data_IF_432396441113
#
_entry.id   IF_432396441113
#
_cell.length_a   1.000
_cell.length_b   1.000
_cell.length_c   1.000
_cell.angle_alpha   90.00
_cell.angle_beta   90.00
_cell.angle_gamma   90.00
#
_symmetry.space_group_name_H-M   'P 1'
#
loop_
_entity.id
_entity.type
_entity.pdbx_description
1 polymer ?
#
# COMPACT_ATOMS: atom_id res chain seq x y z
N UNK A 1 6.84 -31.51 35.82
CA UNK A 1 6.43 -31.03 34.45
C UNK A 1 6.70 -29.83 34.32
N UNK A 2 7.77 -29.87 33.38
CA UNK A 2 8.63 -27.92 32.91
C UNK A 2 7.66 -27.62 31.62
N UNK A 3 6.59 -27.04 31.96
CA UNK A 3 5.79 -26.10 30.49
C UNK A 3 7.09 -25.94 29.68
N UNK A 4 7.53 -26.38 28.48
CA UNK A 4 7.96 -26.02 27.54
C UNK A 4 6.92 -24.31 26.74
N UNK A 5 7.77 -23.72 27.42
CA UNK A 5 7.15 -22.10 27.44
C UNK A 5 7.66 -22.17 25.55
N UNK A 6 6.23 -22.11 24.49
CA UNK A 6 6.57 -21.99 23.09
C UNK A 6 7.36 -20.81 22.80
N UNK A 7 8.48 -20.29 21.92
CA UNK A 7 9.23 -19.47 21.99
C UNK A 7 8.56 -18.73 21.11
N UNK A 8 8.40 -17.90 21.19
CA UNK A 8 7.60 -16.87 19.77
C UNK A 8 8.83 -17.00 18.59
N UNK A 9 8.24 -16.83 17.26
CA UNK A 9 9.36 -16.96 15.98
C UNK A 9 9.53 -15.51 15.85
N UNK A 10 11.21 -15.63 16.05
CA UNK A 10 11.88 -14.64 16.00
C UNK A 10 11.30 -13.30 15.48
N UNK A 11 11.66 -12.12 15.88
CA UNK A 11 11.56 -10.88 15.20
C UNK A 11 12.25 -10.48 14.10
N UNK A 12 11.80 -10.35 12.71
CA UNK A 12 12.33 -10.45 11.38
C UNK A 12 12.93 -8.76 11.17
N UNK A 13 13.70 -8.53 11.53
CA UNK A 13 13.89 -6.66 11.56
C UNK A 13 14.40 -6.65 10.37
N UNK A 14 14.38 -7.08 8.72
CA UNK A 14 14.07 -6.48 7.67
C UNK A 14 13.01 -6.51 7.01
N UNK A 15 11.81 -7.13 7.79
CA UNK A 15 10.21 -6.69 7.54
C UNK A 15 9.92 -5.90 8.06
N UNK A 16 10.31 -5.68 9.62
CA UNK A 16 10.08 -4.08 9.93
C UNK A 16 10.73 -3.03 9.60
N UNK A 17 11.84 -3.04 8.88
CA UNK A 17 12.63 -2.04 8.04
C UNK A 17 11.89 -1.63 7.02
N UNK A 18 12.30 -2.79 6.10
CA UNK A 18 10.76 -2.77 4.82
C UNK A 18 9.42 -2.44 4.35
N UNK A 19 8.62 -2.50 5.98
CA UNK A 19 7.59 -1.51 5.99
C UNK A 19 7.50 -0.33 6.26
N UNK A 20 8.73 -0.20 6.98
CA UNK A 20 9.29 1.18 7.31
C UNK A 20 8.98 2.21 6.19
N UNK A 21 10.16 1.52 5.01
CA UNK A 21 10.26 1.85 3.86
C UNK A 21 8.90 2.09 2.88
N UNK A 22 8.20 1.04 3.14
CA UNK A 22 6.59 0.99 2.42
C UNK A 22 6.16 2.53 3.00
N UNK A 23 5.89 2.19 4.53
CA UNK A 23 4.94 3.64 5.29
C UNK A 23 5.77 4.59 4.66
N UNK A 24 6.76 4.90 4.61
CA UNK A 24 7.92 6.50 4.21
C UNK A 24 7.47 6.84 2.50
N UNK A 25 7.61 5.62 1.75
CA UNK A 25 7.36 6.02 0.78
C UNK A 25 5.94 6.53 -0.03
N UNK A 26 4.80 5.33 0.81
CA UNK A 26 3.80 6.62 1.00
C UNK A 26 3.61 7.61 1.34
N UNK A 27 4.09 8.17 2.54
CA UNK A 27 3.74 9.87 2.43
C UNK A 27 4.30 10.28 1.58
N UNK A 28 5.37 10.44 0.96
CA UNK A 28 6.32 11.42 0.29
C UNK A 28 5.25 11.33 -0.97
N UNK A 29 4.91 9.86 -1.48
CA UNK A 29 3.66 10.08 -2.96
C UNK A 29 2.47 10.79 -2.72
N UNK A 30 1.48 11.01 -1.07
CA UNK A 30 0.79 11.28 -0.88
C UNK A 30 1.13 12.50 -0.12
N UNK A 31 2.31 13.10 -0.05
CA UNK A 31 2.42 14.32 -0.01
C UNK A 31 2.26 15.40 -1.01
N UNK A 32 3.13 14.66 -2.37
CA UNK A 32 2.60 15.05 -3.48
C UNK A 32 1.77 15.14 -4.38
N UNK A 33 0.37 14.59 -3.77
CA UNK A 33 -0.69 14.69 -4.33
C UNK A 33 -1.47 14.91 -3.82
N UNK A 34 -0.87 16.30 -2.28
CA UNK A 34 -1.75 16.69 -1.65
C UNK A 34 -2.26 16.26 -0.75
N UNK A 35 -2.34 14.40 -0.43
CA UNK A 35 -3.61 13.87 0.39
C UNK A 35 -5.29 13.97 -0.27
N UNK A 36 -4.66 13.54 -2.16
CA UNK A 36 -6.04 14.27 -2.84
C UNK A 36 -6.75 14.84 -2.84
N UNK A 37 -6.04 16.33 -2.21
CA UNK A 37 -6.72 17.62 -2.55
C UNK A 37 -5.93 18.31 -3.44
N UNK A 38 -6.52 18.46 -4.94
CA UNK A 38 -5.67 18.45 -6.14
C UNK A 38 -5.39 19.86 -6.70
N UNK A 39 -5.30 20.30 -5.61
CA UNK A 39 -5.23 22.19 -5.81
C UNK A 39 -3.64 22.38 -5.64
N UNK A 40 -2.91 23.32 -6.55
CA UNK A 40 -1.72 23.47 -6.63
C UNK A 40 -1.24 24.99 -7.22
N UNK A 41 0.04 25.53 -7.00
CA UNK A 41 0.16 27.00 -7.16
C UNK A 41 -0.02 26.92 -8.78
N UNK A 42 -0.41 28.33 -9.30
CA UNK A 42 -0.41 28.11 -10.35
C UNK A 42 1.34 28.68 -11.25
N UNK A 43 1.04 28.00 -12.21
CA UNK A 43 2.86 27.88 -12.85
C UNK A 43 3.22 29.15 -13.18
N UNK A 44 2.65 30.05 -13.57
CA UNK A 44 2.44 32.07 -13.27
C UNK A 44 3.12 32.64 -12.02
N UNK A 45 2.50 32.07 -10.94
CA UNK A 45 2.92 32.33 -9.51
C UNK A 45 4.25 32.29 -9.13
N UNK A 46 5.08 31.10 -9.98
CA UNK A 46 6.22 30.48 -8.99
C UNK A 46 6.99 30.91 -9.85
N UNK A 47 8.86 30.78 -9.96
CA UNK A 47 9.68 31.01 -11.02
C UNK A 47 10.10 29.69 -11.63
N UNK A 48 10.14 30.31 -12.90
CA UNK A 48 10.37 29.54 -14.03
C UNK A 48 11.11 27.64 -13.71
N UNK A 49 12.26 27.80 -12.77
CA UNK A 49 13.07 26.87 -12.38
C UNK A 49 12.20 25.76 -11.53
N UNK A 50 11.66 26.30 -10.53
CA UNK A 50 10.92 25.81 -9.44
C UNK A 50 9.94 24.92 -9.81
N UNK A 51 9.19 25.47 -11.43
CA UNK A 51 8.34 24.67 -11.62
C UNK A 51 8.90 23.56 -12.93
N UNK A 52 10.17 23.58 -13.22
CA UNK A 52 10.93 22.35 -13.77
C UNK A 52 11.24 21.66 -12.69
N UNK A 53 11.59 22.10 -11.54
CA UNK A 53 12.04 21.26 -10.11
C UNK A 53 10.77 20.59 -9.81
N UNK A 54 10.04 20.63 -9.82
CA UNK A 54 8.12 20.27 -9.62
C UNK A 54 7.90 19.11 -10.20
N UNK A 55 8.55 19.44 -11.85
CA UNK A 55 8.08 18.22 -12.53
C UNK A 55 9.15 17.36 -12.51
N UNK A 56 10.02 17.37 -12.06
CA UNK A 56 11.25 16.62 -12.02
C UNK A 56 11.00 15.77 -10.57
N UNK A 57 11.10 16.09 -9.39
CA UNK A 57 10.42 15.75 -8.34
C UNK A 57 9.12 14.89 -8.24
N UNK A 58 8.27 15.25 -9.02
CA UNK A 58 7.04 14.58 -9.46
C UNK A 58 6.99 13.44 -9.81
N UNK A 59 7.79 13.52 -10.94
CA UNK A 59 8.12 12.37 -12.00
C UNK A 59 9.12 11.23 -11.12
N UNK A 60 9.98 11.72 -10.76
CA UNK A 60 10.89 10.96 -9.59
C UNK A 60 10.04 10.12 -8.89
N UNK A 61 9.71 11.02 -8.12
CA UNK A 61 9.24 9.98 -7.17
C UNK A 61 7.86 8.90 -7.33
N UNK A 62 7.06 9.83 -8.14
CA UNK A 62 6.05 8.49 -8.67
C UNK A 62 6.23 7.44 -9.56
N UNK A 63 7.95 7.77 -10.11
CA UNK A 63 8.44 6.16 -11.03
C UNK A 63 8.84 5.44 -9.88
N UNK A 64 9.63 5.98 -9.08
CA UNK A 64 10.26 5.20 -8.14
C UNK A 64 9.28 4.27 -6.89
N UNK A 65 7.73 4.99 -6.50
CA UNK A 65 6.91 4.64 -5.33
C UNK A 65 5.68 4.52 -5.32
N UNK A 66 4.94 5.33 -6.68
CA UNK A 66 3.53 5.51 -6.99
C UNK A 66 3.32 3.87 -7.01
N UNK A 67 2.56 3.08 -6.50
CA UNK A 67 1.78 1.99 -6.68
C UNK A 67 3.13 0.36 -6.27
N UNK A 68 4.37 0.72 -6.40
CA UNK A 68 5.19 -0.20 -5.64
C UNK A 68 5.24 0.05 -4.29
N UNK A 69 5.07 1.07 -3.34
CA UNK A 69 5.09 1.32 -2.11
C UNK A 69 3.38 0.16 -1.14
N UNK A 70 2.54 0.54 -1.72
CA UNK A 70 1.52 0.07 -1.48
C UNK A 70 1.73 -1.89 -1.96
N UNK A 71 2.27 -1.91 -2.50
CA UNK A 71 2.52 -3.38 -3.44
C UNK A 71 3.14 -3.40 -2.05
N UNK A 72 4.61 -3.73 -1.97
CA UNK A 72 5.12 -4.04 -1.01
C UNK A 72 4.15 -4.26 0.50
N UNK A 73 4.03 -2.82 0.47
CA UNK A 73 2.77 -3.29 2.04
C UNK A 73 1.55 -4.18 1.97
N UNK A 74 1.27 -4.78 0.65
CA UNK A 74 0.06 -5.77 0.79
C UNK A 74 0.60 -6.87 0.48
N UNK A 75 2.14 -7.36 -0.06
CA UNK A 75 3.04 -8.42 0.23
C UNK A 75 3.19 -8.61 2.16
N UNK A 76 3.95 -7.42 2.62
CA UNK A 76 3.70 -7.83 4.24
C UNK A 76 2.84 -8.18 5.03
N UNK A 77 1.41 -7.33 4.26
CA UNK A 77 0.27 -7.83 4.83
C UNK A 77 0.11 -9.21 4.74
N UNK A 78 0.08 -10.06 4.00
CA UNK A 78 -0.09 -11.68 3.81
C UNK A 78 0.95 -12.26 4.42
N UNK A 79 2.13 -11.65 4.96
CA UNK A 79 3.21 -11.82 5.38
C UNK A 79 3.20 -12.27 7.06
N UNK A 80 2.58 -11.10 7.17
CA UNK A 80 2.52 -10.61 9.04
C UNK A 80 0.93 -11.56 8.63
N UNK A 81 0.01 -12.01 8.69
CA UNK A 81 -1.01 -13.05 8.34
C UNK A 81 -0.03 -14.25 8.85
N UNK A 82 0.61 -14.74 8.07
CA UNK A 82 1.17 -16.12 8.31
C UNK A 82 1.67 -16.32 9.62
N UNK A 83 2.56 -15.30 9.79
CA UNK A 83 3.10 -15.38 11.19
C UNK A 83 2.19 -15.07 11.95
N UNK A 84 1.53 -14.10 12.18
CA UNK A 84 0.36 -14.57 13.58
C UNK A 84 -0.34 -15.69 13.33
N UNK A 85 -0.68 -16.08 12.37
CA UNK A 85 -1.18 -17.51 12.12
C UNK A 85 -0.78 -18.99 12.55
N UNK A 86 0.87 -19.08 11.97
CA UNK A 86 1.89 -19.96 12.98
C UNK A 86 1.65 -19.94 13.90
N UNK A 87 1.86 -18.67 14.80
CA UNK A 87 2.26 -18.50 16.10
C UNK A 87 0.64 -18.62 17.08
N UNK A 88 0.13 -18.79 16.74
CA UNK A 88 -1.08 -19.20 17.07
C UNK A 88 -1.40 -20.64 17.30
N UNK A 89 -1.27 -21.51 15.91
CA UNK A 89 -0.99 -22.80 15.91
C UNK A 89 0.09 -23.77 16.91
N UNK A 90 0.94 -23.33 16.79
CA UNK A 90 2.52 -23.35 17.74
C UNK A 90 1.64 -23.65 19.68
N UNK A 91 0.74 -22.95 19.91
CA UNK A 91 -0.19 -22.53 21.07
C UNK A 91 -1.50 -23.04 20.90
N UNK A 92 -1.55 -24.40 19.94
CA UNK A 92 -3.17 -24.66 19.08
C UNK A 92 -4.47 -24.48 19.25
N UNK A 93 -3.90 -23.39 19.08
CA UNK A 93 -5.30 -22.38 18.96
C UNK A 93 -5.52 -22.01 17.42
N UNK A 94 -6.65 -22.32 17.05
CA UNK A 94 -7.20 -21.46 15.89
C UNK A 94 -7.41 -20.05 15.47
N UNK A 95 -6.01 -18.99 14.73
CA UNK A 95 -6.28 -17.83 14.21
C UNK A 95 -7.37 -17.63 13.65
N UNK A 96 -8.09 -18.10 12.53
CA UNK A 96 -8.53 -18.08 11.52
C UNK A 96 -10.15 -17.04 11.65
N UNK A 97 -10.92 -17.23 12.94
CA UNK A 97 -11.55 -16.57 13.09
C UNK A 97 -11.17 -15.38 13.48
N UNK A 98 -10.36 -15.38 14.85
CA UNK A 98 -10.13 -14.15 15.64
C UNK A 98 -9.12 -13.50 13.86
N UNK A 99 -8.90 -13.69 13.18
CA UNK A 99 -8.36 -12.43 11.81
C UNK A 99 -8.82 -12.40 11.15
N UNK A 100 -10.78 -12.93 11.17
CA UNK A 100 -11.93 -11.67 10.42
C UNK A 100 -12.24 -11.13 11.26
N UNK A 101 -11.73 -11.26 12.91
CA UNK A 101 -12.75 -10.26 14.18
C UNK A 101 -11.56 -8.75 13.64
N UNK A 102 -10.03 -9.25 13.76
CA UNK A 102 -9.03 -8.41 13.48
C UNK A 102 -9.25 -7.51 11.62
N UNK A 103 -9.80 -8.31 11.11
CA UNK A 103 -10.06 -7.47 9.77
C UNK A 103 -11.24 -6.58 9.70
N UNK A 104 -12.28 -7.03 10.90
CA UNK A 104 -13.66 -6.16 10.74
C UNK A 104 -12.80 -4.55 12.13
N UNK A 105 -11.70 -5.06 13.09
CA UNK A 105 -11.17 -3.93 13.43
C UNK A 105 -10.17 -2.65 12.65
N UNK A 106 -9.75 -3.26 11.62
CA UNK A 106 -9.13 -2.52 10.71
C UNK A 106 -9.98 -1.73 9.75
N UNK A 107 -11.38 -2.32 9.61
CA UNK A 107 -12.27 -1.41 9.22
C UNK A 107 -12.73 -0.45 9.83
N UNK A 108 -12.61 -0.53 11.41
CA UNK A 108 -12.79 0.60 12.28
C UNK A 108 -11.58 1.86 11.77
N UNK A 109 -10.69 1.19 11.81
CA UNK A 109 -9.08 1.96 11.36
C UNK A 109 -9.20 2.63 10.23
N UNK A 110 -9.62 1.70 9.26
CA UNK A 110 -9.89 1.96 7.90
C UNK A 110 -10.92 3.70 7.82
N UNK A 111 -12.03 3.61 8.52
CA UNK A 111 -13.31 4.38 8.65
C UNK A 111 -12.44 5.93 9.53
N UNK A 112 -11.30 5.74 10.42
CA UNK A 112 -10.94 7.01 10.84
C UNK A 112 -10.20 7.52 9.94
N UNK A 113 -9.16 6.45 8.82
CA UNK A 113 -8.34 6.93 7.81
C UNK A 113 -8.97 7.89 7.02
N UNK A 114 -10.28 6.99 5.98
CA UNK A 114 -10.59 8.00 5.27
C UNK A 114 -11.30 9.37 5.62
N UNK A 115 -12.14 9.50 7.08
CA UNK A 115 -12.47 10.74 7.72
C UNK A 115 -11.45 11.76 7.29
N UNK A 116 -10.21 11.71 6.72
CA UNK A 116 -9.17 12.80 6.94
C UNK A 116 -8.81 12.36 5.31
N UNK A 117 -8.76 11.52 5.30
CA UNK A 117 -8.13 11.08 3.30
C UNK A 117 -9.39 10.80 2.19
N UNK A 118 -9.52 11.75 1.76
CA UNK A 118 -10.63 11.40 0.26
C UNK A 118 -10.45 10.73 -0.79
N UNK A 119 -11.50 9.52 -0.79
CA UNK A 119 -11.11 8.73 -2.00
C UNK A 119 -10.37 7.96 -2.08
N UNK A 120 -9.03 8.33 -0.87
CA UNK A 120 -7.81 7.52 -1.42
C UNK A 120 -7.32 6.51 -0.61
N UNK A 121 -8.28 5.84 0.08
CA UNK A 121 -7.87 5.18 1.39
C UNK A 121 -7.81 3.43 0.95
N UNK A 122 -6.61 2.75 1.28
CA UNK A 122 -6.40 1.02 0.80
C UNK A 122 -6.81 0.31 2.06
N UNK A 123 -7.10 0.81 3.10
CA UNK A 123 -7.39 0.13 4.26
C UNK A 123 -8.68 -0.94 4.17
N UNK A 124 -9.35 -0.11 3.90
CA UNK A 124 -10.70 -0.48 3.72
C UNK A 124 -11.07 -1.72 2.50
N UNK A 125 -9.84 -1.49 1.56
CA UNK A 125 -9.65 -2.81 0.70
C UNK A 125 -9.24 -3.84 1.17
N UNK A 126 -7.92 -3.66 2.18
CA UNK A 126 -6.78 -4.51 2.69
C UNK A 126 -7.99 -5.48 3.69
N UNK A 127 -9.03 -4.68 4.32
CA UNK A 127 -10.01 -5.73 5.40
C UNK A 127 -10.70 -6.73 3.69
N UNK A 128 -11.59 -6.23 3.24
CA UNK A 128 -11.98 -6.83 2.43
C UNK A 128 -11.37 -7.73 1.65
N UNK A 129 -10.76 -7.56 0.78
CA UNK A 129 -9.44 -8.70 0.56
C UNK A 129 -8.57 -9.78 1.10
N UNK A 130 -8.60 -9.35 2.59
CA UNK A 130 -7.93 -10.19 3.71
C UNK A 130 -8.94 -11.21 3.85
N UNK A 131 -9.77 -11.47 3.07
CA UNK A 131 -11.07 -12.91 3.94
C UNK A 131 -10.36 -13.56 3.07
N UNK A 132 -9.66 -13.58 1.66
CA UNK A 132 -9.19 -14.42 0.56
C UNK A 132 -7.84 -15.45 1.84
N UNK A 133 -7.12 -14.59 2.68
CA UNK A 133 -5.99 -15.34 3.57
C UNK A 133 -6.75 -16.01 4.03
N UNK A 134 -8.09 -15.72 4.77
CA UNK A 134 -8.73 -16.96 5.95
C UNK A 134 -9.22 -18.22 5.15
N UNK A 135 -10.02 -18.14 3.51
CA UNK A 135 -10.42 -18.94 3.24
C UNK A 135 -8.93 -19.80 2.55
N UNK A 136 -7.76 -19.63 2.38
CA UNK A 136 -6.91 -20.30 1.84
C UNK A 136 -6.06 -21.01 2.64
N UNK A 137 -5.78 -20.48 4.15
CA UNK A 137 -5.33 -20.35 4.51
C UNK A 137 -4.32 -21.86 5.14
N UNK A 138 -5.22 -23.15 4.67
CA UNK A 138 -5.22 -24.26 5.09
C UNK A 138 -4.40 -24.93 3.48
N UNK A 139 -4.55 -24.22 2.49
CA UNK A 139 -4.22 -25.27 1.07
C UNK A 139 -3.00 -25.09 1.08
N UNK A 140 -2.94 -26.30 0.25
CA UNK A 140 -1.32 -26.26 -0.27
C UNK A 140 -0.78 -25.27 -1.08
N UNK A 141 0.81 -25.14 -0.79
CA UNK A 141 1.75 -23.83 -1.32
C UNK A 141 1.75 -24.22 -2.51
N UNK A 142 1.73 -25.20 -3.55
CA UNK A 142 1.21 -25.36 -4.77
C UNK A 142 0.08 -24.25 -5.50
N UNK A 143 -0.86 -24.85 -4.76
CA UNK A 143 -2.49 -24.53 -5.14
C UNK A 143 -2.42 -22.48 -4.94
N UNK A 144 -1.89 -22.43 -3.58
CA UNK A 144 -1.87 -20.87 -3.38
C UNK A 144 -1.12 -19.83 -4.38
N UNK A 145 0.09 -20.58 -4.69
CA UNK A 145 0.68 -20.28 -5.75
C UNK A 145 0.33 -20.04 -7.15
N UNK A 146 -0.66 -21.47 -7.28
CA UNK A 146 -1.21 -21.06 -9.04
C UNK A 146 -2.41 -19.73 -8.95
N UNK A 147 -2.99 -19.88 -7.72
CA UNK A 147 -4.44 -19.00 -7.69
C UNK A 147 -3.71 -17.36 -7.35
N UNK A 148 -2.37 -17.31 -6.75
CA UNK A 148 -1.66 -15.94 -6.76
C UNK A 148 -1.47 -15.62 -8.24
N UNK A 149 -1.15 -15.96 -8.69
CA UNK A 149 -0.44 -15.97 -10.27
C UNK A 149 -1.80 -15.63 -10.85
N UNK A 150 -2.72 -16.82 -10.63
CA UNK A 150 -3.95 -16.44 -11.99
C UNK A 150 -4.64 -14.77 -11.28
N UNK A 151 -4.59 -14.42 -10.56
CA UNK A 151 -5.21 -13.23 -10.21
C UNK A 151 -4.34 -12.05 -10.02
N UNK A 152 -2.92 -12.59 -9.96
CA UNK A 152 -2.00 -11.51 -10.81
C UNK A 152 -2.41 -11.12 -12.39
N UNK A 153 -2.62 -12.20 -12.90
CA UNK A 153 -2.99 -12.05 -14.57
C UNK A 153 -3.84 -11.32 -15.04
N UNK A 154 -4.85 -10.75 -14.22
CA UNK A 154 -5.86 -9.89 -13.63
C UNK A 154 -7.48 -10.69 -15.07
N UNK A 155 -7.59 -11.63 -14.78
CA UNK A 155 -8.35 -11.97 -15.53
C UNK A 155 -9.66 -11.68 -16.00
N UNK A 156 -9.92 -10.34 -15.16
CA UNK A 156 -11.60 -9.46 -15.60
C UNK A 156 -10.62 -8.29 -16.50
N UNK A 157 -9.59 -7.73 -16.41
CA UNK A 157 -9.45 -7.14 -17.66
C UNK A 157 -9.51 -7.75 -18.97
N UNK A 158 -8.60 -8.97 -19.54
CA UNK A 158 -8.52 -9.95 -20.42
C UNK A 158 -10.03 -10.34 -20.82
N UNK A 159 -10.49 -10.39 -19.90
CA UNK A 159 -12.27 -11.16 -20.09
C UNK A 159 -12.75 -9.90 -21.06
N UNK A 160 -12.71 -8.86 -20.74
CA UNK A 160 -13.30 -7.83 -21.28
C UNK A 160 -12.63 -7.18 -22.58
N UNK A 161 -11.57 -7.53 -22.56
CA UNK A 161 -10.89 -7.12 -23.71
C UNK A 161 -11.23 -8.18 -24.99
N UNK A 162 -11.23 -9.37 -24.15
CA UNK A 162 -11.39 -10.92 -25.57
C UNK A 162 -12.86 -10.59 -26.01
N UNK A 163 -13.65 -10.05 -24.98
CA UNK A 163 -15.12 -9.84 -25.70
C UNK A 163 -15.47 -9.06 -26.11
N UNK A 164 -14.66 -7.71 -26.31
CA UNK A 164 -14.61 -6.52 -27.38
C UNK A 164 -14.18 -7.12 -28.62
N UNK A 165 -13.23 -7.71 -28.78
CA UNK A 165 -12.75 -8.44 -30.09
C UNK A 165 -13.93 -9.50 -30.68
N UNK A 166 -14.59 -9.65 -29.84
CA UNK A 166 -15.63 -10.68 -30.39
C UNK A 166 -16.81 -9.96 -30.61
N UNK A 167 -16.91 -8.87 -29.98
CA UNK A 167 -18.22 -7.88 -29.97
C UNK A 167 -17.86 -6.33 -29.73
N UNK A 168 -17.65 -5.70 -30.86
CA UNK A 168 -16.98 -4.15 -30.59
C UNK A 168 -18.04 -3.38 -29.95
N UNK A 169 -19.03 -3.49 -29.57
CA UNK A 169 -19.99 -2.83 -29.01
C UNK A 169 -20.25 -3.26 -28.11
N UNK A 170 -18.95 -4.39 -27.04
CA UNK A 170 -19.34 -4.44 -25.43
C UNK A 170 -18.05 -3.46 -24.58
N UNK A 171 -18.42 -2.68 -23.96
CA UNK A 171 -18.26 -1.49 -22.71
C UNK A 171 -17.69 -1.97 -21.86
N UNK A 172 -16.99 -1.58 -20.96
CA UNK A 172 -16.48 -1.80 -19.36
C UNK A 172 -17.64 -1.36 -18.43
N UNK A 173 -18.06 -2.04 -17.25
CA UNK A 173 -18.92 -1.10 -16.97
C UNK A 173 -19.22 -0.08 -16.19
N UNK A 174 -19.49 1.21 -16.32
CA UNK A 174 -19.39 2.46 -15.83
C UNK A 174 -19.98 1.84 -13.87
N UNK A 175 -18.81 2.38 -13.42
CA UNK A 175 -19.48 2.52 -11.49
C UNK A 175 -19.40 3.64 -11.03
N UNK A 176 -19.75 4.73 -12.10
CA UNK A 176 -19.94 6.08 -11.66
C UNK A 176 -18.95 6.80 -10.89
N UNK A 177 -17.25 5.99 -11.34
CA UNK A 177 -16.34 6.70 -10.44
C UNK A 177 -15.96 8.13 -10.61
N UNK A 178 -16.19 8.51 -11.95
CA UNK A 178 -15.66 9.65 -12.08
C UNK A 178 -16.58 10.73 -11.33
N UNK A 179 -18.40 10.65 -11.41
CA UNK A 179 -19.42 11.40 -10.57
C UNK A 179 -18.77 11.33 -9.47
N UNK A 180 -18.48 10.29 -8.50
CA UNK A 180 -18.31 10.08 -7.16
C UNK A 180 -17.08 10.61 -6.59
N UNK A 181 -15.77 11.20 -7.48
CA UNK A 181 -14.74 11.82 -7.21
C UNK A 181 -14.88 13.40 -7.64
N UNK A 182 -15.94 13.89 -8.56
CA UNK A 182 -16.75 15.10 -8.49
C UNK A 182 -17.50 16.02 -7.07
N UNK A 183 -18.06 14.70 -7.21
CA UNK A 183 -18.52 15.29 -5.37
C UNK A 183 -18.22 15.21 -4.28
N UNK A 184 -16.69 14.29 -4.24
CA UNK A 184 -15.77 14.06 -3.37
C UNK A 184 -15.07 15.87 -3.52
N UNK A 185 -14.70 16.25 -4.54
CA UNK A 185 -14.05 17.28 -4.61
C UNK A 185 -14.77 18.90 -4.62
N UNK A 186 -15.87 18.48 -4.50
CA UNK A 186 -16.99 19.71 -4.08
C UNK A 186 -16.78 19.91 -2.92
N UNK A 187 -17.31 18.80 -2.09
CA UNK A 187 -17.58 19.34 -0.37
C UNK A 187 -15.99 19.00 0.03
N UNK A 188 -14.78 18.52 -0.48
CA UNK A 188 -13.43 18.89 0.05
C UNK A 188 -13.52 20.57 -0.28
N UNK A 189 -13.72 21.40 -1.41
CA UNK A 189 -13.43 22.47 -1.54
C UNK A 189 -14.49 23.51 -0.83
N UNK A 190 -15.11 23.40 0.36
CA UNK A 190 -16.41 23.91 0.47
C UNK A 190 -15.71 24.94 2.25
N UNK A 191 -14.60 24.03 2.74
CA UNK A 191 -14.07 24.29 3.68
C UNK A 191 -15.27 23.71 5.24
N UNK A 192 -16.22 23.45 5.37
CA UNK A 192 -16.85 22.84 6.01
C UNK A 192 -16.36 21.41 6.62
N UNK A 193 -15.70 21.33 7.78
CA UNK A 193 -15.09 20.37 8.19
C UNK A 193 -15.96 19.24 8.83
N UNK A 194 -17.51 19.43 9.39
CA UNK A 194 -18.38 18.45 9.30
C UNK A 194 -19.13 17.59 7.96
N UNK A 195 -19.14 18.63 7.07
CA UNK A 195 -19.18 17.80 5.49
C UNK A 195 -18.45 16.84 5.04
N UNK A 196 -17.16 17.73 5.35
CA UNK A 196 -15.30 16.72 4.49
C UNK A 196 -16.17 15.34 5.59
N UNK A 197 -15.67 15.34 6.99
CA UNK A 197 -15.91 13.93 7.28
C UNK A 197 -16.50 13.42 7.02
N UNK A 198 -17.96 13.73 7.04
CA UNK A 198 -19.17 12.69 6.86
C UNK A 198 -19.09 11.87 5.53
N UNK A 199 -19.00 13.39 4.65
CA UNK A 199 -18.38 13.00 2.49
C UNK A 199 -17.64 11.81 2.86
N UNK A 200 -16.27 11.93 3.05
CA UNK A 200 -15.28 11.17 3.32
C UNK A 200 -15.58 9.79 3.62
N UNK A 201 -16.62 9.65 5.01
CA UNK A 201 -16.60 7.97 5.75
C UNK A 201 -17.78 8.03 4.95
N UNK A 202 -18.30 8.25 3.79
CA UNK A 202 -20.00 7.74 3.33
C UNK A 202 -19.52 7.77 1.61
N UNK A 203 -19.57 8.67 0.78
CA UNK A 203 -19.07 8.84 -0.63
C UNK A 203 -17.47 8.27 -0.57
N UNK A 204 -16.71 9.43 0.23
CA UNK A 204 -15.21 9.03 -0.35
C UNK A 204 -14.68 7.65 -0.21
N UNK A 205 -15.31 6.48 0.87
CA UNK A 205 -14.91 5.18 0.84
C UNK A 205 -15.42 4.83 0.33
N UNK A 206 -16.72 5.10 -0.82
CA UNK A 206 -17.69 4.36 -1.68
C UNK A 206 -16.70 4.72 -2.91
N UNK A 207 -16.43 5.41 -3.19
CA UNK A 207 -15.51 5.97 -4.88
C UNK A 207 -14.34 5.39 -4.51
N UNK A 208 -13.18 5.09 -3.34
CA UNK A 208 -11.82 4.70 -3.35
C UNK A 208 -12.10 2.99 -3.46
N UNK A 209 -13.24 2.52 -2.87
CA UNK A 209 -13.26 0.86 -3.35
C UNK A 209 -13.93 0.88 -4.99
N UNK A 210 -14.93 1.75 -5.31
CA UNK A 210 -15.26 1.22 -7.02
C UNK A 210 -14.14 1.88 -7.67
N UNK A 211 -13.27 3.17 -7.68
CA UNK A 211 -11.93 2.77 -8.54
C UNK A 211 -10.98 1.76 -7.92
N UNK A 212 -11.00 0.93 -7.38
CA UNK A 212 -10.05 -0.24 -6.64
C UNK A 212 -10.42 -1.14 -7.48
N UNK A 213 -11.76 -1.15 -7.74
CA UNK A 213 -12.76 -2.27 -8.90
C UNK A 213 -12.00 -2.19 -10.15
N UNK A 214 -12.78 -0.71 -10.75
CA UNK A 214 -12.20 -0.71 -11.97
C UNK A 214 -10.51 -0.49 -12.65
N UNK A 215 -9.45 -0.35 -11.53
CA UNK A 215 -8.28 -0.32 -11.46
C UNK A 215 -7.80 -1.72 -11.27
N UNK A 216 -8.40 -2.60 -11.32
CA UNK A 216 -8.03 -4.10 -10.89
C UNK A 216 -7.07 -4.21 -9.54
N UNK A 217 -7.32 -3.21 -8.60
CA UNK A 217 -6.26 -3.45 -7.22
C UNK A 217 -6.65 -4.37 -6.51
N UNK A 218 -8.05 -5.24 -6.71
CA UNK A 218 -8.82 -6.17 -6.15
C UNK A 218 -7.75 -7.78 -6.45
N UNK A 219 -7.94 -7.88 -7.48
CA UNK A 219 -7.44 -8.82 -7.65
C UNK A 219 -5.76 -8.65 -7.63
N UNK A 220 -5.34 -7.78 -7.82
CA UNK A 220 -3.57 -7.77 -7.36
C UNK A 220 -3.18 -7.59 -6.14
N UNK A 221 -4.50 -7.04 -5.17
CA UNK A 221 -4.06 -7.09 -3.66
C UNK A 221 -4.18 -8.64 -2.96
N UNK A 222 -5.20 -9.35 -4.05
CA UNK A 222 -5.19 -10.56 -2.94
C UNK A 222 -4.26 -11.25 -4.00
N UNK A 223 -4.04 -11.18 -4.78
CA UNK A 223 -2.33 -11.76 -5.17
C UNK A 223 -1.21 -11.77 -4.72
N UNK A 224 -1.01 -10.65 -4.35
CA UNK A 224 -0.26 -9.89 -3.85
C UNK A 224 0.14 -10.49 -1.73
N UNK A 225 -1.34 -10.22 -1.44
CA UNK A 225 -1.54 -11.56 -0.21
C UNK A 225 -1.03 -12.69 0.37
N UNK A 226 -1.36 -13.63 -1.29
CA UNK A 226 -1.06 -14.87 -0.80
C UNK A 226 0.41 -15.23 -1.30
N UNK A 227 1.34 -14.35 -2.56
CA UNK A 227 2.52 -14.51 -2.18
C UNK A 227 2.95 -14.06 -1.12
N UNK A 228 2.66 -12.96 -0.14
CA UNK A 228 3.48 -12.54 0.97
C UNK A 228 3.14 -14.15 1.89
N UNK A 229 2.01 -14.48 2.31
CA UNK A 229 1.79 -15.58 2.85
C UNK A 229 2.85 -16.41 2.58
N UNK A 230 2.74 -16.99 1.26
CA UNK A 230 4.29 -17.94 0.74
C UNK A 230 5.72 -17.91 1.32
N UNK A 231 6.07 -16.26 0.46
CA UNK A 231 7.29 -15.92 1.24
C UNK A 231 7.18 -16.19 2.82
N UNK A 232 6.21 -15.98 3.86
CA UNK A 232 6.20 -16.29 4.84
C UNK A 232 6.57 -17.83 5.75
N UNK A 233 5.54 -18.97 4.38
CA UNK A 233 5.72 -20.42 4.76
C UNK A 233 7.17 -20.62 4.36
N UNK A 234 8.08 -20.04 3.13
CA UNK A 234 9.24 -20.46 2.59
C UNK A 234 10.39 -19.49 3.02
N UNK A 235 9.61 -18.79 4.68
CA UNK A 235 10.47 -18.48 5.19
C UNK A 235 11.75 -17.60 4.37
N UNK A 236 10.95 -16.71 3.57
CA UNK A 236 12.47 -16.01 2.40
C UNK A 236 12.59 -15.15 2.62
N UNK A 237 12.58 -14.16 3.94
CA UNK A 237 13.18 -13.18 4.51
C UNK A 237 14.14 -13.57 5.86
N UNK A 238 13.84 -14.96 5.79
CA UNK A 238 15.37 -15.67 7.09
C UNK A 238 16.54 -15.59 6.13
N UNK A 239 17.90 -14.88 6.47
CA UNK A 239 19.20 -15.06 5.84
C UNK A 239 19.67 -16.50 6.02
N UNK A 240 19.66 -17.16 4.63
CA UNK A 240 20.82 -17.99 4.15
C UNK A 240 20.99 -18.27 2.78
N UNK A 241 22.32 -18.80 2.55
CA UNK A 241 22.59 -19.02 1.16
C UNK A 241 21.35 -19.21 -0.16
N UNK A 242 20.27 -19.68 0.25
CA UNK A 242 19.32 -20.26 -0.16
C UNK A 242 18.43 -19.03 -0.95
N UNK A 243 18.17 -18.38 0.19
CA UNK A 243 17.14 -17.09 -0.01
C UNK A 243 18.02 -15.99 -0.32
N UNK A 244 19.12 -15.91 -0.30
CA UNK A 244 19.87 -14.91 -0.81
C UNK A 244 19.83 -15.34 -2.31
N UNK A 245 20.33 -16.29 -2.36
CA UNK A 245 20.11 -17.05 -4.22
C UNK A 245 19.03 -16.69 -4.82
N UNK A 246 17.97 -16.63 -3.78
CA UNK A 246 16.57 -16.43 -4.21
C UNK A 246 16.45 -15.42 -4.87
N UNK A 247 16.55 -14.17 -4.39
CA UNK A 247 16.90 -12.89 -3.92
C UNK A 247 17.63 -12.30 -5.41
N UNK A 248 18.54 -13.04 -5.31
CA UNK A 248 19.25 -12.50 -6.14
C UNK A 248 18.66 -12.65 -8.18
N UNK A 249 18.21 -13.91 -8.21
CA UNK A 249 17.79 -14.40 -9.17
C UNK A 249 16.18 -13.78 -9.47
N UNK A 250 15.51 -13.12 -8.19
CA UNK A 250 14.32 -12.52 -8.04
C UNK A 250 14.47 -11.21 -8.64
N UNK A 251 15.71 -10.53 -8.29
CA UNK A 251 16.22 -8.67 -8.65
C UNK A 251 16.60 -8.99 -10.22
N UNK A 252 16.95 -9.85 -10.76
CA UNK A 252 17.55 -10.18 -12.22
C UNK A 252 16.65 -10.11 -12.90
N UNK A 253 15.60 -11.24 -13.08
CA UNK A 253 14.84 -11.37 -13.76
C UNK A 253 13.71 -10.11 -13.75
N UNK A 254 13.37 -9.72 -12.63
CA UNK A 254 12.37 -8.71 -12.76
C UNK A 254 12.91 -6.99 -13.14
N UNK A 255 14.22 -7.22 -13.06
CA UNK A 255 14.84 -5.80 -13.71
C UNK A 255 14.92 -6.36 -15.15
N UNK A 256 15.13 -7.19 -16.14
CA UNK A 256 15.17 -7.97 -17.08
C UNK A 256 13.54 -7.74 -17.86
N UNK A 257 12.98 -7.97 -17.34
CA UNK A 257 11.78 -7.59 -17.35
C UNK A 257 10.76 -6.57 -17.25
N UNK A 258 11.01 -5.98 -16.42
CA UNK A 258 10.42 -3.92 -16.00
C UNK A 258 10.72 -3.16 -17.46
N UNK A 259 11.68 -3.46 -18.30
CA UNK A 259 12.14 -2.65 -19.29
C UNK A 259 10.86 -3.28 -20.29
N UNK A 260 11.48 -4.16 -20.83
CA UNK A 260 9.76 -4.25 -21.69
C UNK A 260 8.46 -3.97 -21.46
N UNK A 261 8.21 -4.08 -19.94
CA UNK A 261 6.57 -4.26 -19.33
C UNK A 261 6.14 -2.64 -19.37
N UNK A 262 7.52 -2.12 -19.34
CA UNK A 262 7.44 -0.50 -19.06
C UNK A 262 6.84 -0.32 -20.53
N UNK A 263 7.54 -0.20 -21.32
CA UNK A 263 7.58 0.00 -22.65
C UNK A 263 6.63 -0.56 -23.12
N UNK A 264 5.92 -1.33 -22.94
CA UNK A 264 4.33 -1.96 -23.25
C UNK A 264 3.57 -1.41 -22.89
N UNK A 265 3.35 -1.24 -21.50
CA UNK A 265 2.37 0.11 -20.39
C UNK A 265 3.05 1.54 -21.41
N UNK A 266 3.66 1.99 -21.87
CA UNK A 266 3.54 3.75 -21.98
C UNK A 266 3.02 3.31 -23.31
N UNK A 267 3.07 2.28 -24.65
CA UNK A 267 2.23 2.27 -26.06
C UNK A 267 0.61 1.95 -25.75
N UNK A 268 0.63 1.51 -24.71
CA UNK A 268 -0.56 0.47 -24.62
C UNK A 268 -1.74 1.90 -23.37
N UNK A 269 -1.09 2.99 -22.68
CA UNK A 269 -1.46 3.98 -22.31
C UNK A 269 -1.50 4.93 -23.12
N UNK A 270 -1.36 5.11 -24.05
CA UNK A 270 -1.46 6.25 -24.97
C UNK A 270 -2.73 6.99 -25.07
N UNK A 271 -2.72 8.17 -25.02
CA UNK A 271 -4.32 8.75 -25.43
C UNK A 271 -4.86 8.60 -26.93
N UNK A 272 -3.78 8.16 -27.80
CA UNK A 272 -3.92 7.70 -29.38
C UNK A 272 -4.98 6.09 -29.52
N UNK A 273 -4.98 5.33 -28.30
CA UNK A 273 -5.26 4.09 -28.17
C UNK A 273 -6.70 4.08 -27.87
N UNK A 274 -7.42 2.92 -28.48
CA UNK A 274 -8.59 2.84 -27.72
C UNK A 274 -8.99 2.88 -26.21
N UNK A 275 -10.26 3.53 -25.85
CA UNK A 275 -10.33 3.30 -24.23
C UNK A 275 -10.40 1.99 -23.64
N UNK A 276 -10.89 1.24 -24.62
CA UNK A 276 -10.85 -0.31 -24.34
C UNK A 276 -9.53 -1.07 -23.98
N UNK A 277 -8.70 -0.54 -24.66
CA UNK A 277 -7.03 -1.02 -24.61
C UNK A 277 -6.18 -0.09 -23.62
N UNK A 278 -6.43 1.02 -23.54
CA UNK A 278 -6.10 1.31 -22.35
C UNK A 278 -6.68 0.92 -20.70
N UNK A 279 -7.53 0.70 -20.55
CA UNK A 279 -8.81 0.73 -19.99
C UNK A 279 -8.61 -0.91 -19.03
N UNK A 280 -8.05 -1.88 -20.67
CA UNK A 280 -7.95 -2.85 -19.76
C UNK A 280 -6.52 -3.37 -19.75
N UNK A 281 -6.23 -4.08 -21.29
CA UNK A 281 -4.29 -4.27 -21.63
C UNK A 281 -3.78 -3.12 -20.68
N UNK A 282 -3.95 -2.04 -20.68
CA UNK A 282 -3.20 -0.86 -20.46
C UNK A 282 -3.06 -1.40 -18.84
N UNK A 283 -3.73 -1.59 -18.84
CA UNK A 283 -4.16 -1.17 -16.89
C UNK A 283 -3.14 -2.76 -16.51
N UNK A 284 -3.34 -3.93 -17.42
CA UNK A 284 -2.90 -5.16 -16.99
C UNK A 284 -1.20 -4.69 -16.92
N UNK A 285 -0.81 -4.08 -18.08
CA UNK A 285 0.72 -4.30 -18.44
C UNK A 285 1.33 -2.93 -16.79
N UNK A 286 0.74 -1.64 -17.07
CA UNK A 286 0.40 -1.12 -15.78
C UNK A 286 0.98 -1.84 -14.32
N UNK A 287 0.00 -2.49 -14.24
CA UNK A 287 0.18 -3.63 -13.13
C UNK A 287 1.40 -4.66 -13.11
N UNK A 288 1.55 -4.93 -13.94
CA UNK A 288 2.96 -5.86 -14.39
C UNK A 288 3.97 -5.28 -14.45
N UNK A 289 4.36 -4.27 -14.33
CA UNK A 289 5.29 -3.49 -14.46
C UNK A 289 5.88 -2.69 -13.08
N UNK A 290 4.89 -2.14 -12.32
CA UNK A 290 4.54 -2.40 -11.30
C UNK A 290 5.01 -2.80 -10.41
N UNK A 291 4.63 -4.46 -10.48
CA UNK A 291 5.10 -5.13 -9.81
C UNK A 291 6.13 -6.15 -9.97
N UNK A 292 6.94 -5.87 -11.16
CA UNK A 292 8.44 -6.49 -11.62
C UNK A 292 9.13 -5.18 -10.63
N UNK A 293 9.08 -3.93 -11.01
CA UNK A 293 9.70 -3.36 -9.98
C UNK A 293 9.42 -3.19 -8.40
N UNK A 294 8.27 -3.76 -8.08
CA UNK A 294 8.07 -4.30 -6.89
C UNK A 294 8.99 -4.84 -6.33
N UNK A 295 9.52 -5.73 -7.07
CA UNK A 295 10.15 -7.09 -7.05
C UNK A 295 11.32 -6.56 -6.82
N UNK A 296 11.79 -5.72 -7.63
CA UNK A 296 13.49 -4.94 -6.98
C UNK A 296 13.57 -4.54 -6.60
N UNK A 297 12.97 -3.07 -6.03
CA UNK A 297 12.88 -3.01 -4.49
C UNK A 297 12.93 -3.93 -3.30
N UNK A 298 12.23 -5.13 -3.58
CA UNK A 298 12.00 -5.86 -2.36
C UNK A 298 13.28 -6.77 -2.03
N UNK A 299 13.91 -6.99 -3.32
CA UNK A 299 14.84 -7.95 -3.54
C UNK A 299 16.60 -6.99 -3.54
N UNK A 300 16.41 -5.81 -3.69
CA UNK A 300 17.29 -4.89 -3.72
C UNK A 300 17.73 -4.61 -2.01
N UNK A 301 16.64 -4.38 -1.32
CA UNK A 301 16.10 -3.73 0.17
C UNK A 301 16.79 -5.20 0.66
N UNK A 302 16.17 -6.20 0.70
CA UNK A 302 16.84 -7.56 1.40
C UNK A 302 18.57 -7.94 1.31
N UNK A 303 18.95 -7.40 -0.27
CA UNK A 303 20.11 -7.75 -0.60
C UNK A 303 20.95 -7.32 0.50
N UNK A 304 20.88 -5.73 0.10
CA UNK A 304 21.66 -4.56 0.93
C UNK A 304 21.32 -4.46 2.54
N UNK A 305 20.54 -5.01 2.69
CA UNK A 305 19.79 -5.53 4.38
C UNK A 305 21.14 -6.53 5.25
N UNK A 306 21.89 -7.01 4.11
CA UNK A 306 22.96 -8.17 4.67
C UNK A 306 23.97 -7.45 5.33
N UNK A 307 24.33 -6.26 4.18
CA UNK A 307 25.66 -5.40 4.75
C UNK A 307 24.95 -4.55 6.08
N UNK A 308 26.36 -4.03 6.93
CA UNK A 308 26.03 -3.58 7.92
C UNK A 308 26.03 -2.23 7.67
N UNK A 309 26.40 -1.70 7.11
CA UNK A 309 26.26 0.03 6.36
C UNK A 309 24.93 0.34 6.23
N UNK A 310 24.36 -0.87 5.09
CA UNK A 310 22.48 -0.38 5.26
C UNK A 310 21.79 -0.80 6.16
N UNK A 311 22.25 -1.68 6.92
CA UNK A 311 21.68 -2.10 8.12
C UNK A 311 21.69 -0.81 9.08
N UNK A 312 22.66 -0.19 9.66
CA UNK A 312 22.62 0.52 10.25
C UNK A 312 22.00 2.18 9.54
N UNK A 313 22.10 2.24 8.39
CA UNK A 313 21.34 3.28 7.67
C UNK A 313 19.52 3.38 7.82
N UNK A 314 19.56 1.99 7.71
CA UNK A 314 17.93 1.54 7.87
C UNK A 314 18.11 1.69 8.96
N UNK A 315 18.26 1.74 10.04
CA UNK A 315 18.04 1.21 12.03
C UNK A 315 17.24 2.10 12.12
N UNK A 316 16.24 3.23 11.91
CA UNK A 316 15.08 3.97 11.81
C UNK A 316 14.18 3.42 11.61
N UNK A 317 14.01 3.01 10.25
CA UNK A 317 13.01 2.28 9.29
C UNK A 317 12.41 1.75 10.26
N UNK A 318 13.35 0.75 11.40
CA UNK A 318 12.18 -0.66 11.87
C UNK A 318 11.35 -0.20 12.98
N UNK A 319 11.98 1.13 14.16
CA UNK A 319 10.98 1.49 14.49
C UNK A 319 9.76 2.39 14.15
N UNK A 320 9.77 2.77 12.68
CA UNK A 320 9.04 3.53 11.99
C UNK A 320 7.64 2.54 11.27
N UNK A 321 8.16 1.51 10.78
CA UNK A 321 7.47 0.12 10.18
C UNK A 321 6.79 -0.81 11.43
N UNK A 322 7.19 -0.29 12.83
CA UNK A 322 6.86 -1.31 14.28
C UNK A 322 4.86 -0.35 14.26
N UNK A 323 5.41 0.87 14.17
CA UNK A 323 4.52 1.75 13.97
C UNK A 323 3.82 2.34 13.13
N UNK A 324 3.40 1.28 11.85
CA UNK A 324 3.01 1.15 10.65
C UNK A 324 1.46 1.61 10.51
N UNK A 325 0.86 1.57 11.60
CA UNK A 325 -0.42 1.99 11.35
C UNK A 325 -0.92 3.21 12.04
N UNK A 326 -0.74 3.69 12.70
CA UNK A 326 -0.09 4.80 14.02
C UNK A 326 0.35 5.53 12.69
N UNK A 327 1.30 5.47 12.19
CA UNK A 327 2.37 6.72 11.26
C UNK A 327 1.63 6.77 9.99
N UNK A 328 0.48 5.42 9.37
CA UNK A 328 -0.41 5.84 8.18
C UNK A 328 -1.55 6.85 8.67
N UNK A 329 -2.16 6.36 9.68
CA UNK A 329 -3.24 7.31 10.45
C UNK A 329 -2.62 8.87 10.79
N UNK A 330 -2.15 9.01 10.98
CA UNK A 330 -1.23 10.42 11.33
C UNK A 330 -1.12 10.97 10.34
N UNK A 331 -0.38 10.31 9.34
CA UNK A 331 -0.15 11.08 8.09
C UNK A 331 -1.59 11.37 7.44
N UNK A 332 -2.50 10.99 7.49
CA UNK A 332 -3.67 11.83 6.80
C UNK A 332 -4.22 12.29 7.75
N UNK A 333 -4.42 12.50 8.89
CA UNK A 333 -5.40 13.97 9.76
C UNK A 333 -3.47 14.92 9.78
N UNK A 334 -2.37 14.75 9.51
CA UNK A 334 -1.37 15.86 8.85
C UNK A 334 -1.78 16.37 7.85
N UNK A 335 -1.90 15.79 6.89
CA UNK A 335 -2.11 15.93 5.55
C UNK A 335 -3.60 16.62 5.31
N UNK A 336 -4.26 16.36 5.92
CA UNK A 336 -5.95 17.53 5.73
C UNK A 336 -5.74 18.20 6.37
N UNK A 337 -4.70 18.21 7.90
CA UNK A 337 -4.54 19.92 8.26
C UNK A 337 -3.83 20.70 7.35
N UNK A 338 -2.69 20.16 6.99
CA UNK A 338 -1.84 20.81 5.94
C UNK A 338 -2.66 21.59 4.82
N UNK A 339 -3.17 21.09 4.09
CA UNK A 339 -3.57 20.95 2.73
C UNK A 339 -5.05 21.65 3.04
N UNK A 340 -5.97 21.24 3.76
CA UNK A 340 -7.23 21.44 3.10
C UNK A 340 -7.45 23.09 3.68
N UNK A 341 -8.59 23.15 3.29
CA UNK A 341 -9.54 24.67 3.45
C UNK A 341 -10.02 25.06 4.64
N UNK A 342 -10.15 23.72 6.02
CA UNK A 342 -11.27 23.60 7.17
C UNK A 342 -9.66 23.96 7.78
N UNK A 343 -8.32 23.74 7.53
CA UNK A 343 -7.15 24.05 8.13
C UNK A 343 -5.80 25.15 7.76
N UNK A 344 -5.09 24.45 7.67
CA UNK A 344 -3.81 25.62 7.24
C UNK A 344 -3.84 26.12 5.55
N UNK A 345 -4.41 25.36 5.06
CA UNK A 345 -4.62 25.60 3.92
C UNK A 345 -3.47 25.97 2.96
N UNK A 346 -2.59 25.09 3.09
CA UNK A 346 -1.10 25.42 2.38
C UNK A 346 -1.13 24.71 0.95
N UNK A 347 -2.28 23.79 0.41
CA UNK A 347 -2.61 22.93 -0.98
C UNK A 347 -2.31 24.62 -2.19
N UNK A 348 -2.94 25.88 -2.39
CA UNK A 348 -2.64 26.68 -2.99
C UNK A 348 -1.02 27.52 -3.37
N UNK A 349 -0.37 27.07 -2.42
CA UNK A 349 1.09 27.62 -1.68
C UNK A 349 2.12 26.59 -2.41
N UNK A 350 2.05 25.51 -2.00
CA UNK A 350 3.27 24.47 -2.06
C UNK A 350 3.13 23.47 -3.31
N UNK A 351 4.01 23.81 -4.09
CA UNK A 351 4.14 22.87 -5.44
C UNK A 351 4.67 21.32 -4.94
N UNK A 352 5.10 20.68 -5.79
CA UNK A 352 5.76 19.80 -5.41
C UNK A 352 6.57 19.07 -4.97
N UNK A 353 7.72 20.30 -4.81
CA UNK A 353 9.47 20.16 -4.45
C UNK A 353 9.19 20.17 -2.55
N UNK A 354 8.02 21.98 -2.56
CA UNK A 354 7.79 21.99 -0.99
C UNK A 354 7.18 21.00 -0.40
N UNK A 355 6.06 20.11 -0.88
CA UNK A 355 5.25 19.58 -0.75
C UNK A 355 5.95 18.23 -0.13
N UNK A 356 7.04 17.51 -1.06
CA UNK A 356 7.91 16.70 -0.97
C UNK A 356 9.08 17.36 0.89
N UNK A 357 9.71 18.12 0.73
CA UNK A 357 10.04 18.18 1.75
C UNK A 357 9.19 18.70 3.46
N UNK A 358 8.21 18.93 3.10
CA UNK A 358 7.45 18.97 4.25
C UNK A 358 6.68 17.65 4.52
N UNK A 359 6.73 16.86 3.51
CA UNK A 359 6.33 15.09 3.62
C UNK A 359 7.87 14.66 4.33
N UNK A 360 8.65 15.11 3.63
CA UNK A 360 10.24 14.61 4.69
C UNK A 360 10.37 14.48 5.89
N UNK A 361 10.72 16.05 6.59
CA UNK A 361 9.99 16.69 7.64
C UNK A 361 9.25 15.86 8.63
N UNK A 362 7.83 15.78 7.58
CA UNK A 362 7.01 14.99 9.02
C UNK A 362 7.15 13.62 8.89
N UNK A 363 8.04 12.87 8.08
CA UNK A 363 8.66 11.29 8.62
C UNK A 363 9.74 11.40 9.43
N UNK A 364 10.42 12.92 9.61
CA UNK A 364 11.47 12.57 10.71
C UNK A 364 11.14 12.91 11.97
N UNK A 365 9.64 13.90 11.68
CA UNK A 365 9.02 14.14 12.91
C UNK A 365 8.15 12.63 13.65
N UNK A 366 7.99 12.12 12.90
CA UNK A 366 7.08 10.83 13.01
C UNK A 366 8.05 9.33 13.53
N UNK A 367 9.78 9.39 13.02
CA UNK A 367 10.72 8.43 13.17
C UNK A 367 11.30 8.87 14.77
N UNK A 368 11.39 10.42 15.03
CA UNK A 368 11.83 10.57 16.68
C UNK A 368 10.67 10.73 17.16
N UNK A 369 9.08 10.42 17.15
CA UNK A 369 8.38 9.95 17.57
C UNK A 369 8.72 8.50 18.20
N UNK A 370 8.89 7.95 16.93
CA UNK A 370 8.45 6.27 17.51
C UNK A 370 9.89 5.77 18.14
N UNK A 371 10.71 6.37 17.75
CA UNK A 371 12.07 5.89 18.77
C UNK A 371 11.82 6.56 19.91
N UNK A 372 11.27 7.24 20.49
CA UNK A 372 10.83 7.96 21.40
C UNK A 372 9.46 7.06 22.74
N UNK A 373 8.85 6.91 21.78
CA UNK A 373 7.67 5.65 22.41
C UNK A 373 7.94 4.43 22.50
N UNK A 374 8.75 3.90 21.49
CA UNK A 374 8.74 2.59 21.60
C UNK A 374 10.00 1.89 22.98
N UNK A 375 10.97 3.48 23.17
CA UNK A 375 11.63 3.13 24.92
C UNK A 375 10.24 2.98 25.96
N UNK A 376 9.64 3.08 25.83
CA UNK A 376 8.25 2.58 27.05
C UNK A 376 7.54 2.06 26.68
N UNK A 377 7.31 1.86 25.39
CA UNK A 377 5.88 0.66 24.92
C UNK A 377 6.59 -0.20 24.24
N UNK A 378 5.77 -1.49 23.60
CA UNK A 378 6.35 -2.86 23.24
C UNK A 378 5.89 -2.44 21.45
N UNK A 379 4.75 -1.51 21.58
CA UNK A 379 3.80 -1.35 20.10
C UNK A 379 3.32 0.16 20.01
N UNK A 380 3.45 0.50 18.80
CA UNK A 380 2.29 1.88 18.70
C UNK A 380 1.16 1.79 19.52
N UNK A 381 0.58 3.17 19.43
CA UNK A 381 -0.56 3.40 20.06
C UNK A 381 -1.64 2.71 19.43
N UNK A 382 -2.05 3.16 18.18
CA UNK A 382 -3.19 1.89 17.76
C UNK A 382 -3.44 0.64 17.49
N UNK A 383 -1.75 0.26 16.78
CA UNK A 383 -1.38 -1.31 17.13
C UNK A 383 -1.61 -1.56 18.17
N UNK A 384 -1.41 -0.78 19.82
CA UNK A 384 -1.76 -0.98 21.08
C UNK A 384 -3.00 -1.61 20.92
N UNK A 385 -3.98 -0.33 20.89
CA UNK A 385 -5.97 -0.57 20.94
C UNK A 385 -5.85 -1.61 20.18
N UNK A 386 -5.70 -1.63 18.67
CA UNK A 386 -6.47 -2.91 17.75
C UNK A 386 -5.88 -4.34 18.46
N UNK A 387 -4.20 -4.41 19.16
CA UNK A 387 -3.73 -5.54 19.70
C UNK A 387 -4.67 -5.79 20.56
N UNK A 388 -4.72 -5.41 21.85
CA UNK A 388 -6.00 -5.40 22.93
C UNK A 388 -7.46 -5.58 22.33
N UNK A 389 -8.00 -4.80 21.61
CA UNK A 389 -9.22 -5.12 20.93
C UNK A 389 -8.75 -6.56 19.86
N UNK A 390 -8.39 -6.77 19.54
CA UNK A 390 -8.12 -8.33 18.58
C UNK A 390 -8.77 -10.06 20.10
N UNK A 391 -7.76 -9.37 21.00
CA UNK A 391 -7.73 -10.25 22.08
C UNK A 391 -8.33 -10.05 23.36
N UNK A 392 -9.99 -9.09 23.26
CA UNK A 392 -10.76 -8.95 24.02
C UNK A 392 -11.42 -10.16 23.97
N UNK A 393 -11.62 -11.12 25.24
CA UNK A 393 -12.46 -12.02 25.91
C UNK A 393 -11.40 -13.49 25.73
N UNK A 394 -10.45 -13.18 25.01
CA UNK A 394 -9.50 -14.69 25.08
C UNK A 394 -8.44 -15.05 26.10
N UNK A 395 -9.05 -15.50 27.33
CA UNK A 395 -8.74 -16.58 27.87
C UNK A 395 -8.16 -18.01 27.93
#
# INVERSE_FOLDING_TARGET
MRQTIASKTPRIEVVDALRGFAVMAILLVHNLEHFIFTVYPAAASQPGWLNILDEGVFSVTFSLFAGKAYAIFALLFGLTFYIQYTNQQKKGKDFGYRFLWRLLLLGGFATLNAAFFPAGDVLLLFCVVGIFLFIVRKWSDRTVFILAIFLLLQPVEWYHYVMNLFNPAHSLPDLGVGQMYGEVAEYTKEGDFWKFIWGNVTLGQKASLFWAIGAGRFLQTAGLFLLGMLIGRKQLFVASEATIRFWVKALIWSAVLFGPLYQLKVQLMDAGQPDMIRQTVGVVMDMWQKFAFTIVLVASFVLLYQTEKFRKLTADLRFYGKMSLTNYISQSIAGAIIYFPFALYLAPYCGYTVSLLIGFAFFLLQVRFCKWWLKAHKQGPLESIWHKLTWIRSE
#
